data_IF_003164358731
#
_entry.id   IF_003164358731
#
_cell.length_a   1.000
_cell.length_b   1.000
_cell.length_c   1.000
_cell.angle_alpha   90.00
_cell.angle_beta   90.00
_cell.angle_gamma   90.00
#
_symmetry.space_group_name_H-M   'P 1'
#
loop_
_entity.id
_entity.type
_entity.pdbx_description
1 polymer ?
#
# COMPACT_ATOMS: atom_id res chain seq x y z
N UNK A 1 -16.12 3.11 -17.63
CA UNK A 1 -15.02 3.36 -18.38
C UNK A 1 -16.10 3.56 -19.94
N UNK A 2 -17.26 2.60 -20.50
CA UNK A 2 -17.64 2.47 -21.82
C UNK A 2 -19.11 3.91 -21.84
N UNK A 3 -18.87 4.19 -20.38
CA UNK A 3 -20.15 5.43 -20.99
C UNK A 3 -19.37 6.79 -21.02
N UNK A 4 -18.26 7.21 -20.09
CA UNK A 4 -17.13 8.28 -20.50
C UNK A 4 -16.66 7.88 -21.55
N UNK A 5 -16.28 6.59 -22.56
CA UNK A 5 -16.03 6.35 -23.78
C UNK A 5 -17.02 6.77 -24.87
N UNK A 6 -18.22 6.57 -24.76
CA UNK A 6 -19.60 7.11 -25.18
C UNK A 6 -19.51 8.61 -25.69
N UNK A 7 -18.83 8.88 -24.60
CA UNK A 7 -19.24 10.72 -24.35
C UNK A 7 -17.81 10.96 -24.91
N UNK A 8 -17.03 10.57 -25.32
CA UNK A 8 -15.41 11.12 -25.61
C UNK A 8 -14.80 11.81 -24.19
N UNK A 9 -15.71 11.56 -22.84
CA UNK A 9 -14.46 12.34 -22.06
C UNK A 9 -13.26 11.23 -21.64
N UNK A 10 -12.35 11.62 -21.41
CA UNK A 10 -11.19 11.11 -21.03
C UNK A 10 -11.32 10.52 -19.75
N UNK A 11 -11.03 9.57 -19.74
CA UNK A 11 -10.85 8.61 -18.12
C UNK A 11 -9.83 8.68 -17.64
N UNK A 12 -9.85 8.97 -16.36
CA UNK A 12 -8.54 8.56 -15.38
C UNK A 12 -8.55 7.83 -14.26
N UNK A 13 -8.06 7.24 -13.74
CA UNK A 13 -7.70 6.24 -12.99
C UNK A 13 -7.01 6.86 -11.11
N UNK A 14 -7.33 6.58 -10.54
CA UNK A 14 -6.89 7.17 -9.11
C UNK A 14 -6.41 5.64 -8.42
N UNK A 15 -5.31 5.14 -8.59
CA UNK A 15 -4.74 4.30 -7.80
C UNK A 15 -4.52 4.39 -6.26
N UNK A 16 -5.10 4.15 -5.32
CA UNK A 16 -4.68 4.41 -3.89
C UNK A 16 -3.73 3.37 -3.45
N UNK A 17 -3.43 2.36 -4.13
CA UNK A 17 -1.72 1.40 -3.57
C UNK A 17 -0.57 1.50 -4.50
N UNK A 18 0.70 0.92 -4.01
CA UNK A 18 1.90 1.30 -4.35
C UNK A 18 1.89 1.66 -6.15
N UNK A 19 2.67 1.81 -6.54
CA UNK A 19 3.41 1.79 -7.96
C UNK A 19 3.64 0.36 -7.76
N UNK A 20 4.32 -0.64 -7.18
CA UNK A 20 4.50 -1.73 -7.33
C UNK A 20 3.23 -2.77 -7.49
N UNK A 21 2.11 -2.47 -6.72
CA UNK A 21 0.56 -3.03 -6.73
C UNK A 21 -0.04 -2.96 -8.39
N UNK A 22 0.36 -1.48 -8.77
CA UNK A 22 -0.01 -0.99 -10.01
C UNK A 22 0.62 -2.11 -11.03
N UNK A 23 2.22 -1.79 -11.07
CA UNK A 23 2.87 -3.10 -11.84
C UNK A 23 1.91 -4.36 -12.22
N UNK A 24 1.92 -4.58 -11.03
CA UNK A 24 1.56 -6.12 -11.26
C UNK A 24 -0.14 -6.51 -11.74
N UNK A 25 -0.61 -5.42 -11.36
CA UNK A 25 -1.87 -4.79 -11.98
C UNK A 25 -2.43 -5.13 -13.19
N UNK A 26 -1.33 -4.03 -13.93
CA UNK A 26 -1.46 -3.64 -15.76
C UNK A 26 -0.90 -4.84 -16.12
N UNK A 27 0.25 -5.55 -15.38
CA UNK A 27 0.69 -6.85 -16.13
C UNK A 27 -0.58 -8.00 -16.05
N UNK A 28 -1.31 -8.14 -15.47
CA UNK A 28 -2.56 -9.20 -14.49
C UNK A 28 -2.77 -10.06 -16.53
N UNK A 29 -3.45 -8.90 -17.18
CA UNK A 29 -3.73 -9.87 -18.27
C UNK A 29 -2.50 -10.72 -19.24
N UNK A 30 -1.28 -10.53 -19.23
CA UNK A 30 -0.60 -11.02 -19.45
C UNK A 30 0.10 -12.48 -18.94
N UNK A 31 -0.01 -12.03 -17.38
CA UNK A 31 0.96 -12.91 -16.12
C UNK A 31 -0.76 -14.04 -15.90
N UNK A 32 -2.44 -13.63 -16.29
CA UNK A 32 -2.77 -14.55 -15.86
C UNK A 32 -2.87 -15.98 -16.00
N UNK A 33 -2.49 -16.57 -17.40
CA UNK A 33 -2.31 -17.98 -16.95
C UNK A 33 -1.00 -18.66 -16.33
N UNK A 34 0.13 -17.60 -16.00
CA UNK A 34 0.79 -18.54 -15.39
C UNK A 34 0.37 -17.96 -13.72
N UNK A 35 -0.31 -17.27 -13.32
CA UNK A 35 -0.90 -17.08 -12.42
C UNK A 35 -1.79 -18.76 -11.79
N UNK A 36 -2.56 -18.85 -12.66
CA UNK A 36 -3.39 -20.08 -13.07
C UNK A 36 -2.96 -21.28 -12.67
N UNK A 37 -1.79 -21.42 -13.39
CA UNK A 37 -0.84 -22.45 -13.38
C UNK A 37 0.22 -22.65 -11.90
N UNK A 38 0.67 -21.07 -11.53
CA UNK A 38 1.61 -21.31 -10.35
C UNK A 38 1.10 -21.38 -8.73
N UNK A 39 -0.59 -20.85 -8.82
CA UNK A 39 -1.11 -20.32 -7.38
C UNK A 39 -1.19 -21.22 -6.88
N UNK A 40 -1.46 -22.99 -6.84
CA UNK A 40 -1.91 -24.02 -6.05
C UNK A 40 -0.14 -24.43 -5.24
N UNK A 41 0.89 -24.16 -5.98
CA UNK A 41 2.43 -24.67 -5.58
C UNK A 41 2.36 -23.25 -4.36
N UNK A 42 2.53 -23.50 -3.11
CA UNK A 42 3.07 -22.28 -2.63
C UNK A 42 4.55 -22.14 -2.31
N UNK A 43 5.70 -22.78 -2.92
CA UNK A 43 6.88 -23.15 -3.60
C UNK A 43 7.10 -21.79 -4.38
N UNK A 44 6.44 -21.55 -4.97
CA UNK A 44 6.63 -20.84 -6.55
C UNK A 44 6.74 -19.81 -6.25
N UNK A 45 6.77 -18.34 -7.18
CA UNK A 45 6.82 -16.84 -6.84
C UNK A 45 6.23 -16.78 -8.61
N UNK A 46 5.77 -15.81 -8.40
CA UNK A 46 5.10 -14.46 -9.46
C UNK A 46 6.41 -13.77 -9.95
N UNK A 47 6.20 -13.77 -11.07
CA UNK A 47 7.44 -12.17 -11.52
C UNK A 47 6.75 -11.58 -12.10
N UNK A 48 6.90 -9.45 -11.69
CA UNK A 48 5.84 -9.00 -12.04
C UNK A 48 7.39 -7.55 -12.42
N UNK A 49 6.89 -7.33 -13.69
CA UNK A 49 8.11 -5.57 -14.14
C UNK A 49 8.60 -4.76 -12.93
N UNK A 50 9.91 -4.87 -12.29
CA UNK A 50 10.02 -3.80 -12.04
C UNK A 50 9.34 -3.62 -10.17
N UNK A 51 8.91 -5.06 -9.86
CA UNK A 51 8.45 -5.79 -8.65
C UNK A 51 9.58 -6.69 -8.50
N UNK A 52 10.38 -7.56 -6.94
CA UNK A 52 10.82 -8.26 -6.33
C UNK A 52 9.56 -9.26 -6.65
N UNK A 53 9.77 -10.67 -6.83
CA UNK A 53 9.38 -12.32 -7.07
C UNK A 53 8.91 -12.05 -6.05
N UNK A 54 7.03 -12.47 -6.09
CA UNK A 54 6.14 -12.12 -5.17
C UNK A 54 5.94 -14.00 -4.80
N UNK A 55 6.67 -14.58 -3.67
CA UNK A 55 5.60 -15.64 -3.30
C UNK A 55 4.46 -16.11 -3.58
N UNK A 56 3.65 -17.22 -3.66
CA UNK A 56 2.20 -17.69 -4.15
C UNK A 56 1.87 -17.17 -3.15
N UNK A 57 1.94 -17.63 -1.87
CA UNK A 57 1.09 -17.27 -0.46
C UNK A 57 1.08 -15.57 -0.27
N UNK A 58 2.01 -15.20 -0.65
CA UNK A 58 2.02 -13.67 -0.26
C UNK A 58 1.50 -13.01 -1.52
N UNK A 59 0.71 -13.61 -2.09
CA UNK A 59 -0.38 -13.03 -3.22
C UNK A 59 -1.42 -12.20 -2.98
N UNK A 60 -2.02 -11.16 -2.92
CA UNK A 60 -3.09 -10.81 -2.50
C UNK A 60 -4.26 -11.56 -2.81
N UNK A 61 -5.19 -11.84 -1.94
CA UNK A 61 -6.52 -12.71 -1.48
C UNK A 61 -7.25 -12.85 -2.59
N UNK A 62 -7.37 -11.81 -3.51
CA UNK A 62 -8.10 -12.19 -4.52
C UNK A 62 -7.82 -13.16 -5.90
N UNK A 63 -5.74 -13.12 -5.73
CA UNK A 63 -5.51 -14.12 -6.64
C UNK A 63 -5.47 -15.17 -6.26
N UNK A 64 -6.05 -15.76 -4.69
CA UNK A 64 -5.96 -17.36 -4.55
C UNK A 64 -7.81 -17.75 -4.95
N UNK A 65 -8.17 -16.99 -5.83
CA UNK A 65 -9.81 -17.29 -6.00
C UNK A 65 -10.13 -16.56 -7.59
N UNK A 66 -8.83 -17.09 -8.65
CA UNK A 66 -9.34 -16.60 -9.92
C UNK A 66 -10.69 -16.36 -10.37
N UNK A 67 -11.38 -17.12 -10.07
CA UNK A 67 -13.11 -17.43 -10.56
C UNK A 67 -14.01 -16.32 -9.70
N UNK A 68 -13.63 -15.53 -8.72
CA UNK A 68 -14.06 -14.50 -7.88
C UNK A 68 -14.18 -13.60 -8.21
N UNK A 69 -15.42 -12.99 -7.66
CA UNK A 69 -16.10 -11.40 -8.54
C UNK A 69 -14.76 -10.37 -8.11
N UNK A 70 -13.78 -10.90 -7.06
CA UNK A 70 -12.54 -9.53 -6.80
C UNK A 70 -11.59 -10.07 -8.00
N UNK A 71 -11.67 -11.21 -8.32
CA UNK A 71 -10.23 -11.26 -9.34
C UNK A 71 -10.94 -10.60 -10.85
N UNK A 72 -12.20 -11.05 -11.32
CA UNK A 72 -12.41 -10.90 -12.34
C UNK A 72 -12.94 -9.18 -12.74
N UNK A 73 -12.70 -8.41 -11.11
CA UNK A 73 -13.27 -6.76 -11.04
C UNK A 73 -11.54 -6.50 -11.46
N UNK A 74 -10.05 -6.93 -10.57
CA UNK A 74 -9.28 -6.72 -10.79
C UNK A 74 -8.87 -6.59 -12.57
N UNK A 75 -9.34 -7.77 -12.92
CA UNK A 75 -8.91 -8.03 -13.93
C UNK A 75 -9.48 -7.13 -15.45
N UNK A 76 -10.72 -6.58 -15.15
CA UNK A 76 -11.62 -5.92 -15.82
C UNK A 76 -11.30 -4.62 -15.37
N UNK A 77 -10.53 -4.47 -14.68
CA UNK A 77 -9.31 -2.93 -14.14
C UNK A 77 -8.35 -2.66 -15.16
N UNK A 78 -7.59 -3.88 -15.21
CA UNK A 78 -6.03 -3.92 -15.45
C UNK A 78 -6.42 -3.31 -16.65
N UNK A 79 -7.12 -3.82 -17.79
CA UNK A 79 -7.55 -3.60 -19.46
C UNK A 79 -8.06 -2.17 -19.13
N UNK A 80 -8.97 -1.89 -18.03
CA UNK A 80 -9.75 -0.35 -18.78
C UNK A 80 -8.60 0.56 -18.12
N UNK A 81 -7.99 0.18 -17.13
CA UNK A 81 -6.71 1.45 -16.57
C UNK A 81 -5.51 1.31 -17.92
N UNK A 82 -5.08 -0.01 -18.66
CA UNK A 82 -4.26 0.36 -19.86
C UNK A 82 -4.68 1.24 -20.75
N UNK A 83 -6.42 1.04 -21.12
CA UNK A 83 -6.91 2.23 -22.32
C UNK A 83 -6.99 3.38 -21.65
N UNK A 84 -6.84 4.09 -20.40
CA UNK A 84 -7.14 4.99 -19.97
C UNK A 84 -6.40 5.89 -20.68
N UNK A 85 -6.96 7.71 -19.93
CA UNK A 85 -5.95 9.01 -20.85
C UNK A 85 -4.91 8.94 -19.77
N UNK A 86 -4.97 8.16 -18.16
CA UNK A 86 -3.76 8.24 -17.44
C UNK A 86 -4.04 7.95 -15.93
N UNK A 87 -3.12 7.66 -15.38
CA UNK A 87 -3.52 6.69 -13.90
C UNK A 87 -2.66 7.72 -13.10
N UNK A 88 -3.28 8.12 -11.97
CA UNK A 88 -3.01 8.75 -11.01
C UNK A 88 -2.85 7.70 -9.77
N UNK A 89 -1.58 7.99 -9.10
CA UNK A 89 -0.95 6.77 -7.94
C UNK A 89 -0.50 7.57 -6.82
N UNK A 90 -1.28 7.24 -5.74
CA UNK A 90 -0.60 7.97 -4.33
C UNK A 90 0.88 7.19 -4.33
N UNK A 91 1.63 7.48 -4.90
CA UNK A 91 3.23 7.48 -4.24
C UNK A 91 4.19 8.33 -4.86
N UNK A 92 5.60 8.30 -4.83
CA UNK A 92 6.43 9.20 -5.53
C UNK A 92 7.52 8.23 -5.76
N UNK A 93 7.68 9.15 -7.27
CA UNK A 93 9.28 8.44 -7.53
C UNK A 93 10.10 7.51 -6.68
N UNK A 94 10.43 8.81 -5.80
CA UNK A 94 11.55 7.99 -4.76
C UNK A 94 11.37 7.19 -3.84
N UNK A 95 10.25 6.56 -3.75
CA UNK A 95 10.19 5.26 -3.06
C UNK A 95 9.81 3.83 -3.97
N UNK A 96 9.12 4.03 -4.98
CA UNK A 96 9.64 3.16 -6.55
C UNK A 96 9.97 3.02 -7.11
N UNK A 97 10.81 3.88 -7.23
CA UNK A 97 11.84 4.22 -8.61
C UNK A 97 12.19 2.79 -10.00
N UNK A 98 11.87 1.57 -9.13
CA UNK A 98 11.88 0.09 -10.34
C UNK A 98 10.30 0.09 -10.78
N UNK A 99 9.52 0.26 -10.41
CA UNK A 99 7.88 0.30 -10.50
C UNK A 99 7.45 0.85 -11.56
N UNK A 100 7.75 2.75 -11.10
CA UNK A 100 7.07 3.63 -11.71
C UNK A 100 8.26 3.47 -12.93
N UNK A 101 9.47 3.25 -13.17
CA UNK A 101 10.40 3.16 -14.69
C UNK A 101 9.42 1.78 -15.18
N UNK A 102 9.39 0.60 -14.86
CA UNK A 102 8.93 -0.44 -15.52
C UNK A 102 7.67 -0.30 -16.30
N UNK A 103 6.20 0.61 -15.77
CA UNK A 103 5.09 1.03 -15.99
C UNK A 103 5.55 1.84 -17.29
N UNK A 104 6.49 2.91 -17.13
CA UNK A 104 6.66 3.97 -17.89
C UNK A 104 7.20 3.57 -19.18
N UNK A 105 8.14 2.87 -19.07
CA UNK A 105 8.82 1.28 -20.28
C UNK A 105 7.94 0.55 -20.69
N UNK A 106 6.57 0.65 -20.69
CA UNK A 106 5.56 -0.60 -21.38
C UNK A 106 5.55 -1.81 -20.55
N UNK A 107 6.52 -2.34 -19.67
CA UNK A 107 7.00 -3.43 -19.47
C UNK A 107 5.38 -4.17 -18.98
N UNK A 108 4.65 -3.61 -18.40
CA UNK A 108 3.61 -4.14 -17.77
C UNK A 108 2.53 -4.22 -18.98
N UNK A 109 2.54 -3.34 -19.80
CA UNK A 109 1.48 -3.52 -20.73
C UNK A 109 1.87 -3.81 -22.27
N UNK A 110 2.54 -4.80 -22.71
CA UNK A 110 2.93 -5.28 -23.86
C UNK A 110 2.16 -5.34 -25.27
N UNK A 111 0.53 -5.47 -24.69
CA UNK A 111 0.07 -6.05 -25.85
C UNK A 111 -1.67 -4.14 -25.67
N UNK A 112 -1.25 -3.80 -24.76
CA UNK A 112 -1.99 -2.51 -24.49
C UNK A 112 -1.40 -1.69 -25.05
N UNK A 113 -1.89 -0.10 -24.79
CA UNK A 113 -0.95 1.17 -24.72
C UNK A 113 -0.41 1.76 -23.27
N UNK A 114 0.43 1.91 -23.20
CA UNK A 114 1.22 2.43 -22.12
C UNK A 114 0.79 3.34 -21.33
N UNK A 115 -0.15 3.08 -19.64
CA UNK A 115 -0.94 4.43 -19.45
C UNK A 115 0.28 5.48 -18.95
N UNK A 116 -0.07 6.71 -19.23
CA UNK A 116 0.53 7.78 -18.78
C UNK A 116 0.23 7.80 -17.05
N UNK A 117 1.33 7.57 -16.49
CA UNK A 117 1.19 7.27 -14.83
C UNK A 117 1.91 8.82 -13.92
N UNK A 118 0.83 9.54 -13.25
CA UNK A 118 1.31 10.22 -12.35
C UNK A 118 1.56 10.02 -10.75
N UNK A 119 2.48 10.20 -10.38
CA UNK A 119 2.83 10.04 -9.28
C UNK A 119 2.58 11.10 -8.49
N UNK A 120 1.31 11.31 -7.76
CA UNK A 120 1.13 12.39 -6.77
C UNK A 120 0.90 12.23 -5.26
N UNK A 121 1.79 11.31 -4.95
CA UNK A 121 1.27 11.05 -3.30
C UNK A 121 3.00 11.32 -2.99
N UNK A 122 2.92 11.72 -1.51
CA UNK A 122 2.04 10.66 -0.50
C UNK A 122 0.82 12.12 -0.11
N UNK A 123 -0.52 11.80 -1.04
CA UNK A 123 -1.53 12.53 -0.32
C UNK A 123 -2.24 11.30 0.89
N UNK A 124 -2.13 12.14 2.16
CA UNK A 124 -2.99 11.90 3.36
C UNK A 124 -3.51 12.72 3.84
N UNK A 125 -4.43 12.62 4.73
CA UNK A 125 -5.28 13.54 5.02
C UNK A 125 -4.62 14.13 5.65
N UNK A 126 -5.13 15.56 5.71
CA UNK A 126 -4.79 16.91 7.02
C UNK A 126 -5.77 16.85 7.91
N UNK A 127 -5.68 16.28 9.17
CA UNK A 127 -6.37 16.21 9.94
C UNK A 127 -7.17 17.19 10.70
N UNK A 128 -8.31 17.75 10.18
CA UNK A 128 -9.25 18.83 10.64
C UNK A 128 -9.79 18.39 11.94
N UNK A 129 -9.20 18.27 13.34
CA UNK A 129 -10.15 19.50 14.19
C UNK A 129 -9.56 19.76 15.30
N UNK A 130 -9.58 20.84 15.67
CA UNK A 130 -8.95 21.97 16.63
C UNK A 130 -8.84 21.71 17.96
N UNK A 131 -9.83 20.39 18.22
CA UNK A 131 -9.92 19.96 19.89
C UNK A 131 -8.75 18.79 19.62
N UNK A 132 -7.70 18.89 20.44
CA UNK A 132 -6.63 18.17 21.12
C UNK A 132 -7.76 16.66 22.03
N UNK A 133 -7.90 15.98 21.40
CA UNK A 133 -8.12 14.29 22.11
C UNK A 133 -7.24 13.75 22.87
N UNK A 134 -8.24 13.45 24.30
CA UNK A 134 -7.13 12.79 25.33
C UNK A 134 -6.04 12.09 25.34
N UNK A 135 -6.00 11.47 24.64
CA UNK A 135 -5.14 10.62 24.11
C UNK A 135 -3.71 10.95 23.54
N UNK A 136 -3.71 12.29 22.98
CA UNK A 136 -2.91 12.86 21.92
C UNK A 136 -2.44 13.67 23.24
N UNK A 137 -2.81 14.56 24.51
CA UNK A 137 -2.41 14.79 25.42
C UNK A 137 -1.70 13.42 26.23
N UNK A 138 -2.04 12.66 26.54
CA UNK A 138 -1.49 11.51 26.59
C UNK A 138 -0.08 11.47 26.52
N UNK A 139 -0.21 11.37 24.68
CA UNK A 139 0.84 10.99 24.07
C UNK A 139 2.42 12.03 24.13
N UNK A 140 1.18 13.67 24.23
CA UNK A 140 2.54 14.73 24.63
C UNK A 140 3.13 14.49 25.69
N UNK A 141 2.77 13.70 26.66
CA UNK A 141 3.15 13.63 28.46
C UNK A 141 4.50 12.73 28.07
N UNK A 142 4.40 11.67 27.07
CA UNK A 142 5.64 10.66 27.00
C UNK A 142 7.10 11.05 26.65
N UNK A 143 7.99 10.47 26.57
CA UNK A 143 9.49 10.96 26.24
C UNK A 143 9.31 10.38 24.69
N UNK A 144 10.51 11.15 23.47
CA UNK A 144 10.40 11.06 22.51
C UNK A 144 10.42 9.88 22.10
N UNK A 145 10.08 9.17 21.11
CA UNK A 145 9.90 8.09 20.21
C UNK A 145 10.22 6.78 21.36
N UNK A 146 9.29 6.60 22.50
CA UNK A 146 9.03 5.92 23.31
C UNK A 146 7.98 5.39 23.62
N UNK A 147 6.94 5.59 22.48
CA UNK A 147 5.71 4.88 22.77
C UNK A 147 5.02 4.33 21.07
N UNK A 148 4.81 3.11 21.30
CA UNK A 148 4.33 2.12 20.16
C UNK A 148 2.99 1.79 19.96
N UNK A 149 2.73 2.95 18.70
CA UNK A 149 1.37 3.06 17.87
C UNK A 149 1.08 1.86 17.14
N UNK A 150 -0.15 0.96 17.63
CA UNK A 150 -0.87 -0.54 17.37
C UNK A 150 -2.08 0.24 16.75
N UNK A 151 -2.22 -0.20 15.11
CA UNK A 151 -3.54 0.29 14.70
C UNK A 151 -3.89 -1.03 13.53
N UNK A 152 -4.86 -1.34 12.87
CA UNK A 152 -5.25 -2.11 12.18
C UNK A 152 -5.86 -2.17 10.81
N UNK A 153 -6.10 -0.62 10.99
CA UNK A 153 -7.45 0.00 10.23
C UNK A 153 -8.63 -0.45 10.71
N UNK A 154 -9.54 0.27 9.94
CA UNK A 154 -10.49 0.01 10.06
C UNK A 154 -11.53 -1.51 9.43
N UNK A 155 -10.45 -2.28 8.87
CA UNK A 155 -11.12 -3.57 8.81
C UNK A 155 -10.48 -4.48 8.89
N UNK A 156 -9.33 -4.36 10.09
CA UNK A 156 -8.39 -5.07 10.93
C UNK A 156 -9.36 -5.71 11.91
N UNK A 157 -10.18 -6.80 11.78
CA UNK A 157 -10.85 -8.08 13.14
C UNK A 157 -9.75 -9.28 13.51
N UNK A 158 -9.44 -8.97 14.54
CA UNK A 158 -9.25 -10.33 15.15
C UNK A 158 -9.60 -11.08 15.95
N UNK A 159 -9.54 -12.85 15.56
CA UNK A 159 -10.07 -13.32 17.22
C UNK A 159 -9.79 -13.10 18.58
N UNK A 160 -10.57 -13.46 19.54
CA UNK A 160 -9.85 -13.21 20.70
C UNK A 160 -8.99 -13.48 21.41
N UNK A 161 -8.49 -14.79 20.40
CA UNK A 161 -7.20 -15.55 21.23
C UNK A 161 -5.60 -14.77 21.00
N UNK A 162 -6.29 -14.18 19.98
CA UNK A 162 -5.00 -13.30 18.73
C UNK A 162 -5.28 -11.80 19.40
N UNK A 163 -6.54 -11.16 19.65
CA UNK A 163 -6.51 -10.17 20.90
C UNK A 163 -5.52 -10.41 22.23
N UNK A 164 -5.75 -11.28 22.77
CA UNK A 164 -5.46 -12.09 24.13
C UNK A 164 -3.58 -11.68 24.01
N UNK A 165 -3.13 -12.70 22.96
CA UNK A 165 -1.84 -12.86 22.69
C UNK A 165 -0.73 -11.26 22.51
N UNK A 166 -1.91 -10.00 21.93
CA UNK A 166 -1.04 -9.14 21.59
C UNK A 166 -1.13 -8.60 22.89
N UNK A 167 -2.39 -8.18 23.54
CA UNK A 167 -2.42 -7.63 25.36
C UNK A 167 -1.36 -8.09 25.80
N UNK A 168 -0.83 -9.37 26.11
CA UNK A 168 0.12 -10.23 26.80
C UNK A 168 1.49 -9.79 26.37
N UNK A 169 1.78 -9.54 24.81
CA UNK A 169 3.04 -9.21 24.58
C UNK A 169 3.22 -7.75 24.51
N UNK A 170 1.88 -6.78 24.37
CA UNK A 170 2.23 -5.40 24.64
C UNK A 170 2.85 -5.28 25.97
N UNK A 171 2.11 -5.82 27.06
CA UNK A 171 2.47 -5.81 28.14
C UNK A 171 3.91 -6.64 28.80
N UNK A 172 4.22 -7.75 28.66
CA UNK A 172 5.49 -8.07 28.65
C UNK A 172 6.80 -7.02 28.18
N UNK A 173 6.61 -6.94 27.06
CA UNK A 173 7.65 -5.90 25.95
C UNK A 173 7.82 -4.60 27.14
N UNK A 174 7.17 -4.51 28.09
CA UNK A 174 7.53 -3.20 28.98
C UNK A 174 7.71 -1.88 28.12
N UNK A 175 7.28 -1.93 27.30
CA UNK A 175 7.32 -0.15 26.08
C UNK A 175 5.88 0.17 26.29
N UNK A 176 5.95 1.73 26.59
CA UNK A 176 4.37 2.50 26.20
C UNK A 176 3.71 1.96 24.94
N UNK A 177 2.36 1.97 25.12
CA UNK A 177 1.65 1.43 23.52
C UNK A 177 0.41 2.65 24.01
N UNK A 178 -0.02 2.39 22.47
CA UNK A 178 -1.77 3.35 22.14
C UNK A 178 -1.89 2.48 20.91
N UNK A 179 -2.76 1.52 21.96
CA UNK A 179 -3.02 0.79 20.74
C UNK A 179 -5.03 1.11 20.58
N UNK A 180 -5.17 0.98 19.08
CA UNK A 180 -6.41 0.79 18.94
C UNK A 180 -7.07 -0.19 18.44
N UNK A 181 -8.01 -0.98 19.17
CA UNK A 181 -8.82 -1.83 19.43
C UNK A 181 -10.58 -2.11 18.68
N UNK A 182 -10.29 -2.66 17.89
CA UNK A 182 -11.89 -3.01 17.05
C UNK A 182 -12.28 -4.12 17.79
N UNK A 183 -13.37 -3.99 18.49
CA UNK A 183 -14.08 -4.87 18.70
C UNK A 183 -14.76 -5.64 17.83
N UNK A 184 -14.68 -7.29 17.20
CA UNK A 184 -14.88 -7.76 16.00
C UNK A 184 -16.21 -8.83 16.72
N UNK A 185 -17.10 -8.81 15.98
CA UNK A 185 -17.84 -9.78 15.81
C UNK A 185 -17.33 -10.75 14.78
N UNK A 186 -17.47 -11.93 14.72
CA UNK A 186 -16.38 -13.29 14.27
C UNK A 186 -16.49 -13.32 12.92
N UNK A 187 -15.36 -12.84 11.70
CA UNK A 187 -14.53 -13.56 11.81
C UNK A 187 -13.15 -13.68 11.03
N UNK A 188 -12.12 -13.73 11.09
CA UNK A 188 -11.07 -14.17 10.33
C UNK A 188 -10.10 -15.31 10.49
N UNK A 189 -9.75 -15.96 9.69
CA UNK A 189 -8.75 -17.16 9.96
C UNK A 189 -7.12 -16.68 9.40
N UNK A 190 -6.59 -15.42 9.90
CA UNK A 190 -5.47 -15.34 9.50
C UNK A 190 -4.48 -14.86 10.44
N UNK A 191 -3.27 -15.64 10.31
CA UNK A 191 -1.92 -14.83 10.86
C UNK A 191 -1.88 -14.98 13.11
N UNK A 192 -2.24 -16.07 13.29
CA UNK A 192 -2.18 -15.86 15.14
C UNK A 192 -0.23 -15.64 14.84
N UNK A 193 -0.13 -14.36 15.75
CA UNK A 193 0.96 -14.29 16.55
C UNK A 193 0.96 -14.12 18.06
N UNK A 194 2.23 -15.10 18.66
CA UNK A 194 2.46 -15.19 19.44
C UNK A 194 2.57 -14.12 20.46
N UNK A 195 2.27 -13.90 21.82
CA UNK A 195 2.88 -12.93 22.80
C UNK A 195 4.27 -12.68 22.87
N UNK A 196 4.75 -13.63 22.69
CA UNK A 196 6.05 -14.01 23.01
C UNK A 196 7.27 -13.54 21.45
N UNK A 197 6.34 -13.61 20.42
CA UNK A 197 6.72 -12.85 18.92
C UNK A 197 6.70 -11.44 19.23
N UNK A 198 5.38 -11.21 19.24
CA UNK A 198 4.97 -9.98 19.80
C UNK A 198 6.28 -8.99 20.22
N UNK A 199 6.58 -9.33 21.66
CA UNK A 199 7.50 -9.10 22.42
C UNK A 199 8.73 -8.29 21.93
N UNK A 200 8.84 -9.64 21.69
CA UNK A 200 10.34 -9.58 20.84
C UNK A 200 10.25 -8.44 19.79
N UNK A 201 9.59 -9.10 19.08
CA UNK A 201 9.41 -7.66 17.32
C UNK A 201 9.34 -6.21 18.01
N UNK A 202 8.21 -6.24 19.09
CA UNK A 202 8.54 -4.74 20.04
C UNK A 202 9.88 -3.99 20.82
N UNK A 203 10.43 -5.03 21.48
CA UNK A 203 11.39 -4.72 21.60
C UNK A 203 12.57 -4.90 20.66
N UNK A 204 12.51 -5.18 19.59
CA UNK A 204 13.94 -5.74 18.48
C UNK A 204 13.59 -4.29 17.54
N UNK A 205 12.43 -3.34 17.66
CA UNK A 205 11.99 -2.19 16.98
C UNK A 205 12.64 -0.88 17.52
N UNK A 206 12.60 -1.29 19.14
CA UNK A 206 12.74 -0.39 19.72
C UNK A 206 13.81 0.12 20.52
N UNK A 207 14.58 -1.22 20.92
CA UNK A 207 15.65 -1.25 21.99
C UNK A 207 17.53 -1.67 20.87
N UNK A 208 16.89 -2.00 19.76
CA UNK A 208 18.34 -3.29 19.27
C UNK A 208 18.70 -2.18 17.68
N UNK A 209 19.92 -2.47 17.32
CA UNK A 209 20.53 -1.83 16.46
C UNK A 209 19.86 -1.43 14.98
N UNK A 210 19.25 -2.81 14.64
CA UNK A 210 18.59 -3.42 13.25
C UNK A 210 17.11 -2.33 13.84
N UNK A 211 16.50 -2.38 14.64
CA UNK A 211 15.33 -1.23 14.92
C UNK A 211 15.59 0.26 14.81
N UNK A 212 16.83 0.39 15.32
CA UNK A 212 17.53 1.43 14.76
C UNK A 212 17.27 2.54 13.71
N UNK A 213 18.23 1.52 12.71
CA UNK A 213 18.75 1.37 11.19
C UNK A 213 17.33 1.33 10.37
N UNK A 214 16.19 0.52 11.13
CA UNK A 214 14.35 0.63 10.46
C UNK A 214 13.68 2.28 10.28
N UNK A 215 13.85 2.68 11.78
CA UNK A 215 13.95 4.28 12.24
C UNK A 215 14.58 5.41 11.37
N UNK A 216 15.30 5.34 11.08
CA UNK A 216 16.78 6.00 10.38
C UNK A 216 15.66 6.00 8.83
N UNK A 217 15.88 4.75 8.40
CA UNK A 217 15.39 4.64 7.01
C UNK A 217 13.82 5.21 6.68
N UNK A 218 13.18 5.36 7.91
CA UNK A 218 11.88 5.87 7.50
C UNK A 218 11.79 7.49 7.68
N UNK A 219 12.79 7.85 8.81
CA UNK A 219 13.10 9.36 8.33
C UNK A 219 13.52 9.88 7.40
N UNK A 220 14.84 9.10 6.52
CA UNK A 220 14.79 8.92 5.15
C UNK A 220 13.61 9.16 4.41
N UNK A 221 12.94 8.20 4.47
CA UNK A 221 11.91 8.13 3.49
C UNK A 221 10.70 9.38 3.35
N UNK A 222 10.87 9.48 5.24
CA UNK A 222 9.91 11.06 5.38
C UNK A 222 10.44 11.91 4.89
N UNK A 223 11.17 12.58 4.57
CA UNK A 223 11.71 13.67 3.97
C UNK A 223 12.18 13.60 2.49
N UNK A 224 11.96 12.53 1.82
CA UNK A 224 11.92 12.23 0.56
C UNK A 224 10.51 12.62 0.17
N UNK A 225 9.39 11.75 0.47
CA UNK A 225 7.86 12.55 0.86
C UNK A 225 7.62 13.97 0.98
N UNK A 226 8.31 14.66 1.84
CA UNK A 226 8.26 16.03 2.15
C UNK A 226 8.78 16.92 0.98
N UNK A 227 9.85 16.11 0.40
CA UNK A 227 10.82 17.03 -0.86
C UNK A 227 9.30 17.07 -2.01
N UNK A 228 8.84 15.89 -2.27
CA UNK A 228 8.39 15.18 -3.23
C UNK A 228 6.63 16.17 -3.09
N UNK A 229 6.12 16.72 -2.30
CA UNK A 229 5.27 17.32 -1.49
C UNK A 229 5.34 18.78 -1.71
N UNK A 230 6.61 19.44 -1.31
CA UNK A 230 7.25 20.40 -1.36
C UNK A 230 7.03 21.65 -2.67
N UNK A 231 7.11 23.05 -2.75
CA UNK A 231 7.52 23.46 -4.20
C UNK A 231 8.69 22.81 -4.95
N UNK A 232 8.00 23.01 -5.83
CA UNK A 232 9.16 22.45 -7.21
C UNK A 232 9.15 20.58 -7.07
N UNK A 233 8.93 20.18 -5.92
CA UNK A 233 8.95 18.45 -5.93
C UNK A 233 7.60 17.94 -6.69
N UNK A 234 8.64 16.65 -6.96
CA UNK A 234 8.45 15.48 -8.19
C UNK A 234 6.30 15.74 -8.04
N UNK A 235 5.60 15.20 -6.86
CA UNK A 235 4.27 15.02 -7.28
C UNK A 235 3.76 16.20 -7.63
N UNK A 236 4.05 17.56 -6.77
CA UNK A 236 3.39 19.02 -7.20
C UNK A 236 3.86 19.08 -9.11
N UNK A 237 5.28 18.28 -9.46
CA UNK A 237 4.96 18.64 -10.97
C UNK A 237 4.10 17.67 -11.49
N UNK A 238 4.21 16.29 -11.42
CA UNK A 238 3.72 15.45 -12.04
C UNK A 238 2.06 15.59 -11.64
N UNK A 239 1.13 16.36 -10.80
CA UNK A 239 -0.01 17.18 -10.80
C UNK A 239 -0.20 18.28 -11.65
N UNK A 240 0.88 19.04 -11.51
CA UNK A 240 0.74 20.24 -12.72
C UNK A 240 0.59 19.74 -13.86
N UNK A 241 1.86 18.54 -14.88
CA UNK A 241 1.52 18.35 -15.95
C UNK A 241 0.03 17.31 -16.26
N UNK A 242 -0.18 16.47 -15.13
CA UNK A 242 -1.47 16.14 -15.56
C UNK A 242 -2.81 17.48 -15.61
N UNK A 243 -2.66 18.29 -15.09
CA UNK A 243 -3.67 19.53 -15.04
C UNK A 243 -3.51 20.31 -16.45
N UNK A 244 -2.39 20.06 -17.07
CA UNK A 244 -1.88 21.02 -18.73
C UNK A 244 -2.50 19.66 -19.21
N UNK A 245 -2.21 18.79 -19.04
CA UNK A 245 -2.66 17.28 -20.24
C UNK A 245 -4.46 17.47 -20.08
N UNK A 246 -5.41 18.28 -19.48
CA UNK A 246 -6.54 18.27 -19.61
C UNK A 246 -6.59 19.61 -20.25
N UNK A 247 -5.86 20.93 -20.89
CA UNK A 247 -6.12 21.92 -21.17
C UNK A 247 -5.78 21.46 -22.40
N UNK A 248 -5.06 20.67 -23.15
CA UNK A 248 -5.06 20.23 -24.80
C UNK A 248 -6.00 19.48 -24.77
N UNK A 249 -6.90 18.96 -24.54
CA UNK A 249 -8.21 17.50 -25.17
C UNK A 249 -9.64 18.64 -24.92
#
# INVERSE_FOLDING_TARGET
>A
FEVFTSLDIPTYYFCTSSASSLSALLSLPKTHQIILEKIKDPNTSIEFPGVPPISTPDLPGPFHDTEGIAYKGLFSAAINMAKSAGILTNTCHAFEPRAVKAISDGLCTPNLPTPSVYCIGPIVANSGDDHEHKCLRWLDSQPSRSVVFLCFGSMGLFKAEQLMEMAIGLEKGGHRFLWVVALALEESEIGFVSADELEKRVGELMDSVSGKGVRERLREMRDCAKAARGDGGSSRVALAELVESWKDG
#
